data_IF_088589200460
#
_entry.id   IF_088589200460
#
_cell.length_a   1.000
_cell.length_b   1.000
_cell.length_c   1.000
_cell.angle_alpha   90.00
_cell.angle_beta   90.00
_cell.angle_gamma   90.00
#
_symmetry.space_group_name_H-M   'P 1'
#
loop_
_entity.id
_entity.type
_entity.pdbx_description
1 polymer ?
#
# COMPACT_ATOMS: atom_id res chain seq x y z
N UNK A 1 16.32 54.16 -62.73
CA UNK A 1 15.05 53.83 -62.08
C UNK A 1 14.71 52.04 -61.67
N UNK A 2 14.76 52.32 -60.68
CA UNK A 2 14.78 50.82 -59.65
C UNK A 2 13.87 50.92 -58.81
N UNK A 3 13.08 49.41 -59.19
CA UNK A 3 11.88 49.42 -58.66
C UNK A 3 12.28 48.06 -57.43
N UNK A 4 11.55 48.65 -56.04
CA UNK A 4 11.97 47.94 -55.00
C UNK A 4 10.76 47.36 -54.68
N UNK A 5 11.05 45.80 -55.04
CA UNK A 5 9.83 44.88 -54.54
C UNK A 5 10.40 44.72 -52.74
N UNK A 6 9.27 45.01 -51.51
CA UNK A 6 9.03 44.93 -50.51
C UNK A 6 8.54 43.01 -50.69
N UNK A 7 8.98 42.52 -49.74
CA UNK A 7 8.82 41.32 -49.61
C UNK A 7 8.22 41.28 -47.97
N UNK A 8 6.85 41.05 -47.86
CA UNK A 8 6.31 40.48 -46.43
C UNK A 8 6.43 39.07 -46.24
N UNK A 9 7.37 39.25 -45.42
CA UNK A 9 7.58 37.89 -44.37
C UNK A 9 5.87 37.65 -43.79
N UNK A 10 5.04 36.57 -43.62
CA UNK A 10 3.88 36.40 -42.48
C UNK A 10 4.61 35.40 -42.09
N UNK A 11 4.33 35.75 -40.84
CA UNK A 11 4.81 34.99 -39.61
C UNK A 11 4.09 34.36 -39.21
N UNK A 12 3.43 32.82 -39.47
CA UNK A 12 3.03 32.13 -38.78
C UNK A 12 2.87 31.53 -37.65
N UNK A 13 2.43 32.28 -36.50
CA UNK A 13 2.46 31.76 -35.14
C UNK A 13 1.48 30.62 -35.22
N UNK A 14 1.96 29.05 -34.93
CA UNK A 14 1.92 27.77 -34.48
C UNK A 14 1.77 27.96 -32.97
N UNK A 15 0.03 28.27 -32.64
CA UNK A 15 -0.08 28.16 -31.44
C UNK A 15 -0.61 26.24 -31.47
N UNK A 16 0.81 26.06 -31.15
CA UNK A 16 0.98 23.98 -29.98
C UNK A 16 0.09 24.34 -28.93
N UNK A 17 -1.53 23.78 -29.45
CA UNK A 17 -1.91 23.42 -28.12
C UNK A 17 -1.41 22.10 -27.52
N UNK A 18 -0.81 22.22 -26.56
CA UNK A 18 -0.18 21.06 -25.59
C UNK A 18 -1.18 20.24 -25.26
N UNK A 19 -1.92 19.18 -25.85
CA UNK A 19 -2.71 18.30 -25.82
C UNK A 19 -2.50 17.55 -24.53
N UNK A 20 -2.35 18.19 -23.41
CA UNK A 20 -2.00 17.15 -22.02
C UNK A 20 -2.97 16.10 -22.46
N UNK A 21 -2.46 15.19 -23.08
CA UNK A 21 -3.07 13.38 -22.55
C UNK A 21 -2.90 13.02 -21.44
N UNK A 22 -3.69 13.77 -20.48
CA UNK A 22 -4.72 13.25 -19.39
C UNK A 22 -4.92 11.76 -19.80
N UNK A 23 -4.43 10.63 -20.39
CA UNK A 23 -4.73 9.21 -20.46
C UNK A 23 -5.95 8.83 -19.29
N UNK A 24 -7.43 9.42 -19.30
CA UNK A 24 -8.37 9.06 -18.06
C UNK A 24 -8.14 7.43 -18.45
N UNK A 25 -7.47 6.72 -17.29
CA UNK A 25 -7.36 5.17 -17.35
C UNK A 25 -8.88 5.04 -16.66
N UNK A 26 -9.34 4.54 -17.66
CA UNK A 26 -11.01 3.92 -17.57
C UNK A 26 -11.16 3.01 -15.97
N UNK A 27 -11.78 4.31 -15.36
CA UNK A 27 -12.56 3.30 -14.60
C UNK A 27 -13.10 2.43 -14.34
N UNK A 28 -13.16 0.76 -13.80
CA UNK A 28 -14.47 -0.18 -13.52
C UNK A 28 -15.11 0.49 -12.49
N UNK A 29 -16.05 0.47 -12.07
CA UNK A 29 -17.30 0.82 -11.16
C UNK A 29 -17.96 0.09 -10.58
N UNK A 30 -18.34 0.25 -9.10
CA UNK A 30 -19.23 -0.81 -8.25
C UNK A 30 -19.96 -0.34 -7.45
N UNK A 31 -20.77 -0.05 -7.71
CA UNK A 31 -21.89 0.39 -6.54
C UNK A 31 -22.28 -0.58 -5.55
N UNK A 32 -21.65 -0.08 -4.63
CA UNK A 32 -22.53 -1.22 -3.15
C UNK A 32 -22.24 0.07 -1.81
N UNK A 33 -22.73 -0.41 -0.86
CA UNK A 33 -23.30 0.07 0.43
C UNK A 33 -22.14 -0.48 1.46
N UNK A 34 -22.48 0.41 2.49
CA UNK A 34 -21.42 0.12 3.86
C UNK A 34 -22.04 1.07 4.76
N UNK A 35 -21.10 0.88 6.21
CA UNK A 35 -21.07 1.46 7.37
C UNK A 35 -19.82 2.28 7.72
N UNK A 36 -20.06 3.47 7.56
CA UNK A 36 -18.64 4.42 7.99
C UNK A 36 -18.52 3.85 9.28
N UNK A 37 -17.22 3.50 9.66
CA UNK A 37 -16.63 2.83 10.97
C UNK A 37 -15.50 4.09 11.24
N UNK A 38 -14.84 4.89 10.19
CA UNK A 38 -13.63 6.01 10.58
C UNK A 38 -13.54 7.11 9.78
N UNK A 39 -12.90 8.01 10.13
CA UNK A 39 -12.62 8.89 9.06
C UNK A 39 -10.75 9.18 9.30
N UNK A 40 -10.06 9.55 8.15
CA UNK A 40 -8.45 10.07 8.92
C UNK A 40 -8.74 12.00 9.52
N UNK A 41 -8.01 12.03 10.03
CA UNK A 41 -8.03 13.40 10.69
C UNK A 41 -8.39 14.61 10.17
N UNK A 42 -7.55 14.85 8.40
CA UNK A 42 -8.02 15.60 7.87
C UNK A 42 -8.82 15.57 6.76
N UNK A 43 -9.74 14.20 6.94
CA UNK A 43 -11.19 13.90 6.37
C UNK A 43 -10.70 13.48 4.91
N UNK A 44 -9.54 13.57 5.05
CA UNK A 44 -9.60 13.34 2.92
C UNK A 44 -9.97 11.50 3.12
N UNK A 45 -9.66 10.77 3.99
CA UNK A 45 -9.86 9.15 3.83
C UNK A 45 -11.03 8.92 5.00
N UNK A 46 -12.13 8.11 4.05
CA UNK A 46 -13.20 7.62 4.79
C UNK A 46 -13.02 6.08 5.16
N UNK A 47 -12.98 5.72 6.15
CA UNK A 47 -13.18 4.36 6.52
C UNK A 47 -14.31 3.34 6.52
N UNK A 48 -14.95 2.79 5.31
CA UNK A 48 -16.27 1.98 5.08
C UNK A 48 -15.96 0.46 5.34
N UNK A 49 -16.86 0.14 6.06
CA UNK A 49 -17.21 -1.51 6.38
C UNK A 49 -18.36 -1.90 5.06
N UNK A 50 -17.54 -2.04 4.09
CA UNK A 50 -18.83 -2.36 2.79
C UNK A 50 -18.95 -3.24 2.27
N UNK A 51 -20.25 -4.16 1.95
CA UNK A 51 -21.16 -5.34 1.56
C UNK A 51 -19.46 -6.06 0.40
N UNK A 52 -20.21 -7.33 0.31
CA UNK A 52 -19.57 -8.16 -0.62
C UNK A 52 -19.38 -7.33 -2.16
N UNK A 53 -18.79 -6.86 -2.95
CA UNK A 53 -19.26 -6.56 -3.88
C UNK A 53 -18.72 -7.86 -5.04
N UNK A 54 -19.48 -8.39 -5.53
CA UNK A 54 -19.88 -9.06 -6.90
C UNK A 54 -18.31 -9.30 -8.02
N UNK A 55 -17.56 -10.53 -7.92
CA UNK A 55 -16.63 -10.88 -8.75
C UNK A 55 -15.66 -9.84 -8.64
N UNK A 56 -15.63 -8.85 -7.94
CA UNK A 56 -14.35 -8.16 -7.27
C UNK A 56 -13.80 -8.14 -5.62
N UNK A 57 -14.45 -8.33 -4.59
CA UNK A 57 -14.05 -8.41 -3.26
C UNK A 57 -14.66 -8.81 -2.53
N UNK A 58 -14.71 -9.61 -1.44
CA UNK A 58 -15.66 -9.91 -0.12
C UNK A 58 -16.38 -8.42 0.79
N UNK A 59 -17.10 -8.50 1.72
CA UNK A 59 -17.42 -7.52 2.57
C UNK A 59 -15.95 -7.76 3.45
N UNK A 60 -15.68 -6.26 3.83
CA UNK A 60 -14.41 -5.82 4.63
C UNK A 60 -14.46 -4.31 5.06
N UNK A 61 -13.42 -4.02 6.13
CA UNK A 61 -13.30 -2.49 6.25
C UNK A 61 -12.02 -2.23 5.79
N UNK A 62 -12.40 -0.80 4.92
CA UNK A 62 -11.04 -0.33 4.53
C UNK A 62 -11.12 1.09 4.15
N UNK A 63 -10.06 1.77 4.33
CA UNK A 63 -10.07 3.25 4.11
C UNK A 63 -10.04 3.47 2.62
N UNK A 64 -10.94 4.63 2.44
CA UNK A 64 -11.10 4.79 0.83
C UNK A 64 -11.18 6.32 0.91
N UNK A 65 -10.41 6.88 -0.02
CA UNK A 65 -9.74 8.31 -0.99
C UNK A 65 -11.67 8.70 -1.45
N UNK A 66 -11.67 10.09 -1.17
CA UNK A 66 -12.80 11.06 -1.70
C UNK A 66 -11.90 12.01 -2.34
N UNK A 67 -12.25 12.27 -3.63
CA UNK A 67 -11.89 12.90 -4.99
C UNK A 67 -12.94 14.53 -4.32
N UNK A 68 -13.70 14.21 -3.98
CA UNK A 68 -14.87 15.18 -3.61
C UNK A 68 -15.23 15.45 -2.32
N UNK A 69 -14.65 16.31 -1.13
CA UNK A 69 -14.97 16.38 0.22
C UNK A 69 -16.28 16.33 0.94
N UNK A 70 -16.53 17.29 0.06
CA UNK A 70 -18.21 17.44 0.34
C UNK A 70 -18.81 16.04 0.79
N UNK A 71 -18.51 15.16 -0.39
CA UNK A 71 -19.52 14.14 -0.07
C UNK A 71 -19.49 13.06 1.31
N UNK A 72 -18.60 13.96 2.26
CA UNK A 72 -17.88 13.39 3.26
C UNK A 72 -18.23 13.32 4.15
N UNK A 73 -18.52 15.02 4.32
CA UNK A 73 -18.14 16.55 4.94
C UNK A 73 -19.46 16.07 6.54
N UNK A 74 -20.74 15.40 5.93
CA UNK A 74 -21.65 15.81 7.20
C UNK A 74 -22.04 14.18 7.61
N UNK A 75 -21.10 12.68 6.98
CA UNK A 75 -21.09 11.88 7.64
C UNK A 75 -20.07 11.77 8.82
N UNK A 76 -21.30 10.61 9.89
CA UNK A 76 -20.63 10.56 11.17
C UNK A 76 -20.22 8.83 11.09
N UNK A 77 -19.16 8.35 12.11
CA UNK A 77 -19.27 7.10 12.47
C UNK A 77 -20.22 5.97 12.95
N UNK A 78 -20.67 5.55 12.35
CA UNK A 78 -21.90 4.57 12.54
C UNK A 78 -23.51 4.70 11.06
N UNK A 79 -23.02 5.63 10.06
CA UNK A 79 -23.76 6.04 9.21
C UNK A 79 -23.74 5.05 8.31
N UNK A 80 -24.92 4.56 7.94
CA UNK A 80 -25.11 3.57 6.79
C UNK A 80 -24.93 4.61 5.73
N UNK A 81 -24.60 4.33 4.16
CA UNK A 81 -24.21 4.81 3.38
C UNK A 81 -24.33 3.82 1.94
N UNK A 82 -24.68 4.37 0.69
CA UNK A 82 -25.11 3.49 -0.57
C UNK A 82 -23.31 4.44 -0.79
N UNK A 83 -22.58 3.53 -2.18
CA UNK A 83 -21.67 4.66 -3.00
C UNK A 83 -21.33 3.76 -3.79
N UNK A 84 -20.72 4.72 -4.87
CA UNK A 84 -19.58 4.04 -5.90
C UNK A 84 -18.45 4.07 -5.79
N UNK A 85 -17.65 2.58 -5.79
CA UNK A 85 -16.27 2.56 -6.00
C UNK A 85 -15.44 2.96 -7.29
N UNK A 86 -14.84 3.86 -7.60
CA UNK A 86 -14.54 3.83 -8.66
C UNK A 86 -12.85 3.66 -8.50
N UNK A 87 -12.13 2.28 -9.93
CA UNK A 87 -11.12 1.45 -10.04
C UNK A 87 -10.27 1.59 -11.21
N UNK A 88 -9.26 2.32 -10.90
CA UNK A 88 -8.33 2.04 -11.96
C UNK A 88 -6.95 0.67 -12.06
N UNK A 89 -5.96 0.48 -12.51
CA UNK A 89 -4.93 -0.08 -12.55
C UNK A 89 -4.13 0.46 -11.83
N UNK A 90 -4.32 2.05 -11.17
CA UNK A 90 -3.49 2.40 -10.02
C UNK A 90 -4.13 2.86 -8.59
N UNK A 91 -5.82 3.36 -8.76
CA UNK A 91 -6.14 3.94 -7.70
C UNK A 91 -6.85 3.41 -7.68
N UNK A 92 -7.89 4.05 -6.53
CA UNK A 92 -9.23 3.79 -6.41
C UNK A 92 -10.09 4.90 -5.14
N UNK A 93 -11.62 5.12 -5.78
CA UNK A 93 -12.09 6.43 -4.77
C UNK A 93 -13.62 5.79 -4.81
N UNK A 94 -14.07 6.49 -4.10
CA UNK A 94 -15.78 7.25 -3.45
C UNK A 94 -15.94 7.59 -4.26
N UNK A 95 -17.40 7.55 -5.01
CA UNK A 95 -17.82 8.62 -5.34
C UNK A 95 -19.44 8.31 -5.28
N UNK A 96 -20.49 9.25 -5.74
CA UNK A 96 -21.82 9.11 -5.62
C UNK A 96 -22.35 8.90 -4.04
N UNK A 97 -21.33 9.10 -3.04
CA UNK A 97 -21.84 8.86 -1.44
C UNK A 97 -22.95 9.60 -1.12
N UNK A 98 -23.80 8.30 -0.79
CA UNK A 98 -25.41 9.21 -0.01
C UNK A 98 -25.67 8.34 1.09
N UNK A 99 -26.37 9.15 2.39
CA UNK A 99 -26.78 8.59 3.75
C UNK A 99 -27.82 7.61 3.34
N UNK A 100 -28.11 6.75 4.23
CA UNK A 100 -29.18 5.30 3.45
C UNK A 100 -29.39 5.33 4.63
N UNK A 101 -30.43 4.12 5.01
CA UNK A 101 -31.32 3.64 6.63
C UNK A 101 -30.18 2.40 6.68
N UNK A 102 -29.87 2.17 7.85
CA UNK A 102 -29.27 1.02 8.49
C UNK A 102 -29.11 -0.07 8.57
N UNK A 103 -30.68 -0.68 8.22
CA UNK A 103 -31.45 -1.57 7.75
C UNK A 103 -31.15 -2.04 6.25
N UNK A 104 -30.79 -0.90 5.42
CA UNK A 104 -30.58 -1.31 4.08
C UNK A 104 -29.42 -1.95 3.78
N UNK A 105 -28.29 -2.05 4.60
CA UNK A 105 -26.83 -2.59 4.60
C UNK A 105 -26.70 -3.89 5.59
N UNK A 106 -26.11 -4.95 5.12
CA UNK A 106 -25.98 -6.13 5.09
C UNK A 106 -24.63 -6.53 5.48
N UNK A 107 -23.53 -5.56 6.34
CA UNK A 107 -22.33 -5.89 6.93
C UNK A 107 -22.57 -6.77 8.36
N UNK A 108 -21.90 -7.34 8.95
CA UNK A 108 -21.74 -8.35 10.01
C UNK A 108 -21.13 -7.07 10.76
N UNK A 109 -22.17 -7.19 12.08
CA UNK A 109 -21.60 -6.10 13.09
C UNK A 109 -19.98 -6.72 13.69
N UNK A 110 -19.04 -6.12 13.56
CA UNK A 110 -18.09 -6.18 14.29
C UNK A 110 -17.96 -6.82 15.48
N UNK A 111 -16.95 -8.06 15.53
CA UNK A 111 -17.34 -8.39 16.46
C UNK A 111 -16.40 -7.85 17.31
N UNK A 112 -16.81 -7.46 18.79
CA UNK A 112 -15.68 -6.23 19.84
C UNK A 112 -15.25 -7.53 19.68
N UNK A 113 -14.13 -7.66 19.39
CA UNK A 113 -12.59 -8.45 19.87
C UNK A 113 -12.43 -6.93 20.88
N UNK A 114 -12.35 -7.52 21.79
CA UNK A 114 -11.55 -6.02 22.61
C UNK A 114 -10.59 -5.64 21.90
N UNK A 115 -10.25 -4.72 22.29
CA UNK A 115 -8.83 -4.15 22.19
C UNK A 115 -7.84 -4.83 22.54
N UNK A 116 -7.32 -5.83 21.66
CA UNK A 116 -6.31 -6.59 22.20
C UNK A 116 -5.16 -5.38 22.65
N UNK A 117 -5.11 -5.93 24.24
CA UNK A 117 -4.74 -4.64 24.71
C UNK A 117 -2.84 -4.91 24.63
N UNK A 118 -3.16 -4.59 23.60
CA UNK A 118 -1.76 -4.17 22.93
C UNK A 118 -0.63 -3.52 23.90
N UNK A 119 -0.37 -4.80 24.58
CA UNK A 119 1.25 -4.07 25.36
C UNK A 119 1.48 -2.78 24.51
N UNK A 120 1.70 -2.20 25.54
CA UNK A 120 2.11 -0.92 24.47
C UNK A 120 3.70 -1.16 24.50
N UNK A 121 4.05 -1.66 25.40
CA UNK A 121 5.56 -1.95 25.86
C UNK A 121 6.28 -2.52 24.15
N UNK A 122 5.52 -3.62 23.78
CA UNK A 122 5.70 -4.19 22.41
C UNK A 122 5.80 -3.52 21.28
N UNK A 123 5.08 -1.97 20.93
CA UNK A 123 5.22 -1.46 19.95
C UNK A 123 6.61 -1.12 19.29
N UNK A 124 7.18 -0.87 18.24
CA UNK A 124 8.26 -0.97 17.75
C UNK A 124 8.14 0.86 17.77
N UNK A 125 8.82 1.73 17.67
CA UNK A 125 9.43 2.68 17.50
C UNK A 125 11.08 3.21 16.80
N UNK A 126 10.90 4.66 16.24
CA UNK A 126 12.25 5.35 16.11
C UNK A 126 13.60 4.67 16.59
N UNK A 127 14.41 4.18 16.61
CA UNK A 127 14.97 3.79 17.34
C UNK A 127 15.78 2.35 18.11
N UNK A 128 14.31 1.74 18.35
CA UNK A 128 14.13 0.66 18.62
C UNK A 128 15.07 -0.67 18.20
N UNK A 129 15.71 -1.53 18.75
CA UNK A 129 16.21 -2.92 17.82
C UNK A 129 15.11 -4.08 17.36
N UNK A 130 15.18 -3.96 15.74
CA UNK A 130 13.96 -4.82 15.30
C UNK A 130 14.49 -6.42 16.20
N UNK A 131 13.49 -6.95 16.74
CA UNK A 131 13.13 -8.35 17.47
C UNK A 131 13.75 -9.35 16.19
N UNK A 132 14.30 -10.67 16.73
CA UNK A 132 14.68 -11.18 15.88
C UNK A 132 13.10 -12.03 15.23
N UNK A 133 13.07 -12.71 13.91
CA UNK A 133 12.40 -13.37 13.79
C UNK A 133 13.36 -14.26 12.69
N UNK A 134 12.48 -15.72 12.19
CA UNK A 134 12.55 -16.71 11.17
C UNK A 134 11.60 -16.87 10.05
N UNK A 135 12.13 -16.54 8.70
CA UNK A 135 10.71 -16.63 8.24
C UNK A 135 11.78 -17.53 6.90
N UNK A 136 10.61 -17.76 6.18
CA UNK A 136 11.06 -18.43 4.75
C UNK A 136 11.26 -17.66 3.50
N UNK A 137 12.01 -17.74 2.61
CA UNK A 137 11.67 -16.57 1.28
C UNK A 137 11.33 -17.49 0.58
N UNK A 138 10.83 -16.66 -0.78
CA UNK A 138 10.67 -17.36 -2.05
C UNK A 138 10.96 -18.55 -2.92
N UNK A 139 12.61 -18.76 -2.33
CA UNK A 139 13.17 -19.95 -2.77
C UNK A 139 13.21 -20.56 -1.52
N UNK A 140 12.28 -21.00 -0.34
CA UNK A 140 12.72 -21.80 0.15
C UNK A 140 14.06 -21.97 1.19
N UNK A 141 14.52 -20.76 0.98
CA UNK A 141 15.86 -20.29 2.15
C UNK A 141 14.92 -19.94 3.39
N UNK A 142 15.91 -20.64 4.07
CA UNK A 142 15.75 -19.67 5.98
C UNK A 142 15.95 -18.21 5.85
N UNK A 143 15.39 -17.38 6.26
CA UNK A 143 15.92 -15.98 6.71
C UNK A 143 15.55 -15.11 8.34
N UNK A 144 16.61 -14.86 8.29
CA UNK A 144 16.76 -14.01 9.45
C UNK A 144 17.03 -12.98 9.35
N UNK A 145 16.95 -12.13 10.84
CA UNK A 145 17.46 -10.35 10.59
C UNK A 145 19.25 -10.61 10.55
N UNK A 146 19.94 -11.99 10.99
CA UNK A 146 21.37 -11.67 10.50
C UNK A 146 21.26 -11.73 8.76
N UNK A 147 20.81 -12.59 8.01
CA UNK A 147 20.57 -12.85 6.36
C UNK A 147 20.94 -10.72 6.08
N UNK A 148 20.29 -10.45 6.87
CA UNK A 148 20.57 -8.80 6.61
C UNK A 148 21.58 -7.62 6.95
N UNK A 149 22.29 -8.58 8.01
CA UNK A 149 23.28 -7.79 8.87
C UNK A 149 24.46 -7.22 7.75
N UNK A 150 24.45 -5.69 8.38
CA UNK A 150 25.45 -5.48 7.51
C UNK A 150 25.22 -4.30 6.46
N UNK A 151 23.44 -4.70 6.12
CA UNK A 151 22.62 -3.66 4.79
C UNK A 151 21.72 -3.33 5.89
N UNK A 152 21.00 -2.08 4.61
CA UNK A 152 19.93 -1.33 5.24
C UNK A 152 18.85 -2.10 4.91
N UNK A 153 17.65 -2.59 5.34
CA UNK A 153 16.54 -3.48 5.52
C UNK A 153 15.38 -2.32 5.09
N UNK A 154 14.91 -2.44 4.21
CA UNK A 154 13.14 -1.84 3.97
C UNK A 154 12.00 -2.79 3.64
N UNK A 155 11.90 -3.09 5.31
CA UNK A 155 11.03 -4.00 5.09
C UNK A 155 9.04 -3.95 5.31
N UNK A 156 8.64 -4.37 4.59
CA UNK A 156 6.87 -3.80 4.13
C UNK A 156 5.99 -5.25 4.78
N UNK A 157 4.87 -5.26 4.44
CA UNK A 157 3.75 -6.53 4.64
C UNK A 157 3.00 -6.40 3.53
N UNK A 158 2.57 -7.21 3.15
CA UNK A 158 1.66 -7.41 1.72
C UNK A 158 1.15 -8.96 1.72
N UNK A 159 -0.13 -9.24 1.17
CA UNK A 159 -0.49 -10.46 0.73
C UNK A 159 -0.75 -10.91 -0.77
N UNK A 160 -0.61 -12.04 -1.64
CA UNK A 160 -0.73 -12.22 -3.01
C UNK A 160 -1.68 -11.81 -3.64
N UNK A 161 -3.11 -12.01 -3.06
CA UNK A 161 -4.50 -12.24 -3.11
C UNK A 161 -4.80 -10.91 -2.48
N UNK A 162 -4.51 -9.97 -2.26
CA UNK A 162 -5.24 -8.50 -2.16
C UNK A 162 -5.59 -7.46 -3.35
N UNK A 163 -7.11 -7.64 -3.32
CA UNK A 163 -7.74 -7.32 -4.41
C UNK A 163 -7.58 -5.24 -4.65
N UNK A 164 -6.67 -4.87 -3.85
CA UNK A 164 -6.94 -3.30 -3.80
C UNK A 164 -6.03 -2.63 -4.27
N UNK A 165 -6.09 -2.29 -5.46
CA UNK A 165 -4.68 -1.74 -6.42
C UNK A 165 -3.62 -0.67 -5.64
N UNK A 166 -4.38 0.09 -4.92
CA UNK A 166 -3.32 1.04 -3.96
C UNK A 166 -2.70 0.86 -2.34
N UNK A 167 -2.75 -0.71 -2.45
CA UNK A 167 -2.37 -1.06 -1.26
C UNK A 167 -1.24 -2.14 -1.47
N UNK A 168 -1.28 -3.35 -1.36
CA UNK A 168 0.00 -4.37 -1.22
C UNK A 168 0.60 -4.56 -2.98
N UNK A 169 -0.75 -4.13 -4.47
CA UNK A 169 -0.10 -3.72 -5.70
C UNK A 169 0.97 -2.65 -5.40
N UNK A 170 0.12 -1.28 -4.96
CA UNK A 170 1.18 -0.25 -4.83
C UNK A 170 2.73 0.02 -3.83
N UNK A 171 2.16 -1.26 -3.16
CA UNK A 171 3.44 -1.37 -2.20
C UNK A 171 4.40 -2.39 -2.86
N UNK A 172 4.47 -3.13 -3.56
CA UNK A 172 4.84 -3.91 -4.37
C UNK A 172 5.90 -3.46 -5.29
N UNK A 173 4.96 -2.22 -6.41
CA UNK A 173 5.57 -1.25 -7.42
C UNK A 173 6.29 -0.58 -7.01
N UNK A 174 6.06 0.19 -5.27
CA UNK A 174 7.11 1.00 -5.12
C UNK A 174 8.43 0.81 -4.28
N UNK A 175 8.00 -1.16 -4.20
CA UNK A 175 9.54 -1.92 -4.03
C UNK A 175 10.17 -2.03 -5.12
N UNK A 176 9.53 -2.17 -6.59
CA UNK A 176 9.86 -2.34 -7.66
C UNK A 176 11.03 -1.39 -8.23
N UNK A 177 10.49 -0.24 -7.85
CA UNK A 177 10.68 1.33 -8.03
C UNK A 177 12.23 1.72 -7.00
N UNK A 178 12.10 1.23 -5.75
CA UNK A 178 13.18 0.79 -5.42
C UNK A 178 14.51 0.43 -5.30
N UNK A 179 14.14 -1.33 -5.74
CA UNK A 179 15.16 -2.22 -6.56
C UNK A 179 15.60 -1.76 -7.68
N UNK A 180 14.99 -0.90 -8.81
CA UNK A 180 15.62 -0.56 -9.84
C UNK A 180 16.94 0.72 -9.31
N UNK A 181 16.12 1.86 -8.49
CA UNK A 181 17.19 2.13 -7.57
C UNK A 181 18.49 1.89 -7.59
N UNK A 182 18.03 1.12 -6.54
CA UNK A 182 19.15 0.05 -5.48
C UNK A 182 20.44 -0.50 -6.90
N UNK A 183 19.59 -1.43 -7.52
CA UNK A 183 20.69 -1.55 -8.59
C UNK A 183 21.56 -0.51 -9.39
N UNK A 184 20.97 0.45 -9.81
CA UNK A 184 21.87 1.60 -10.52
C UNK A 184 22.72 2.38 -9.41
N UNK A 185 22.75 2.04 -8.20
CA UNK A 185 23.45 2.97 -7.23
C UNK A 185 24.99 2.54 -7.18
N UNK A 186 25.42 3.35 -5.91
CA UNK A 186 26.74 3.08 -5.10
C UNK A 186 26.62 3.28 -3.65
N UNK A 187 27.43 2.73 -2.49
CA UNK A 187 27.62 3.83 -1.40
C UNK A 187 26.67 2.81 -0.46
N UNK A 188 25.96 3.70 0.33
CA UNK A 188 24.60 2.99 1.08
C UNK A 188 23.60 2.33 0.53
N UNK A 189 23.19 3.17 -0.48
CA UNK A 189 22.20 2.73 -1.05
C UNK A 189 22.43 1.22 -1.85
N UNK A 190 22.97 0.99 -2.81
CA UNK A 190 23.92 -0.23 -3.22
C UNK A 190 23.79 -1.56 -2.21
N UNK A 191 23.59 -1.15 -0.96
CA UNK A 191 23.88 -2.02 0.18
C UNK A 191 22.61 -2.43 0.78
N UNK A 192 21.36 -1.52 0.03
CA UNK A 192 20.01 -1.55 0.40
C UNK A 192 19.29 -3.00 0.04
N UNK A 193 18.55 -3.91 1.04
CA UNK A 193 17.84 -4.82 0.79
C UNK A 193 16.07 -4.96 1.08
N UNK A 194 15.62 -5.23 0.47
CA UNK A 194 13.76 -5.32 0.17
C UNK A 194 13.30 -6.65 0.98
N UNK A 195 12.41 -6.73 1.96
CA UNK A 195 11.63 -7.61 2.45
C UNK A 195 10.47 -7.00 2.55
N UNK A 196 9.13 -7.94 1.87
CA UNK A 196 8.38 -8.55 1.62
C UNK A 196 7.64 -9.23 2.44
N UNK A 197 6.65 -9.51 3.73
CA UNK A 197 6.34 -10.29 4.96
C UNK A 197 4.81 -10.27 4.67
N UNK A 198 4.58 -12.39 4.27
CA UNK A 198 2.96 -12.07 4.09
C UNK A 198 2.48 -11.88 5.44
N UNK A 199 1.06 -11.51 4.84
CA UNK A 199 0.26 -11.26 5.39
C UNK A 199 -0.93 -12.62 5.75
N UNK A 200 -0.45 -14.05 4.26
CA UNK A 200 -1.43 -14.41 4.37
C UNK A 200 -0.67 -16.05 4.71
N UNK A 201 -0.01 -16.15 5.32
CA UNK A 201 1.04 -17.41 5.77
C UNK A 201 0.30 -19.21 5.10
N UNK A 202 -0.85 -18.73 5.81
CA UNK A 202 -2.00 -19.91 5.15
C UNK A 202 -1.91 -20.14 3.71
N UNK A 203 -1.83 -19.17 2.70
CA UNK A 203 -2.12 -19.35 1.28
C UNK A 203 -0.91 -19.11 0.53
N UNK A 204 -0.19 -18.05 0.91
CA UNK A 204 1.24 -17.37 0.63
C UNK A 204 2.52 -18.53 0.80
N UNK A 205 2.15 -19.61 0.38
CA UNK A 205 3.41 -20.39 0.20
C UNK A 205 4.96 -19.84 -0.51
N UNK A 206 5.70 -20.38 -0.09
CA UNK A 206 6.95 -20.11 -1.23
C UNK A 206 6.84 -19.86 -2.72
N UNK A 207 6.28 -21.54 -3.16
CA UNK A 207 6.14 -20.96 -4.53
C UNK A 207 5.11 -20.09 -4.92
N UNK A 208 3.80 -19.95 -4.07
CA UNK A 208 3.02 -18.63 -4.35
C UNK A 208 3.83 -17.45 -4.84
N UNK A 209 4.55 -17.27 -3.67
CA UNK A 209 5.86 -15.56 -3.36
C UNK A 209 6.61 -16.04 -4.63
N UNK A 210 7.08 -16.91 -5.26
CA UNK A 210 8.27 -16.71 -5.96
C UNK A 210 7.23 -16.30 -7.41
N UNK A 211 5.92 -17.07 -7.64
CA UNK A 211 5.26 -16.64 -8.32
C UNK A 211 4.89 -15.02 -8.55
N UNK A 212 4.28 -14.32 -7.41
CA UNK A 212 4.17 -13.27 -7.26
C UNK A 212 5.38 -12.46 -7.54
N UNK A 213 6.97 -12.80 -6.71
CA UNK A 213 8.02 -12.32 -7.30
C UNK A 213 8.56 -11.88 -8.75
N UNK A 214 8.25 -13.18 -9.36
CA UNK A 214 8.61 -13.16 -10.84
C UNK A 214 7.63 -12.29 -11.54
N UNK A 215 6.28 -12.08 -10.95
CA UNK A 215 5.33 -11.11 -12.04
C UNK A 215 5.98 -9.72 -11.59
N UNK A 216 6.37 -9.18 -10.37
CA UNK A 216 7.08 -7.97 -9.76
C UNK A 216 8.64 -7.85 -10.43
N UNK A 217 9.05 -8.64 -10.80
CA UNK A 217 10.36 -8.67 -11.38
C UNK A 217 11.67 -8.78 -10.34
N UNK A 218 11.18 -9.03 -9.20
CA UNK A 218 12.00 -9.32 -8.48
C UNK A 218 13.09 -9.96 -8.25
N UNK A 219 14.48 -9.09 -8.02
CA UNK A 219 15.49 -9.42 -7.90
C UNK A 219 15.88 -10.21 -6.84
N UNK A 220 16.17 -11.89 -6.55
CA UNK A 220 16.19 -12.13 -5.24
C UNK A 220 16.93 -11.82 -4.41
N UNK A 221 18.57 -11.03 -4.72
CA UNK A 221 20.04 -10.68 -4.31
C UNK A 221 19.57 -9.08 -3.34
N UNK A 222 18.00 -8.68 -3.80
CA UNK A 222 17.62 -7.32 -3.98
C UNK A 222 16.30 -7.29 -2.76
N UNK A 223 15.46 -8.09 -3.15
CA UNK A 223 14.28 -7.96 -2.81
C UNK A 223 13.46 -9.54 -2.77
N UNK A 224 13.27 -9.47 -1.23
CA UNK A 224 12.86 -10.99 -0.52
C UNK A 224 11.59 -10.89 -0.54
N UNK A 225 10.48 -11.81 -1.12
CA UNK A 225 9.70 -12.34 -0.44
C UNK A 225 8.83 -13.24 0.70
N UNK A 226 8.75 -12.97 1.73
CA UNK A 226 8.92 -14.32 3.41
C UNK A 226 7.41 -14.54 3.60
N UNK A 227 7.32 -15.93 3.95
CA UNK A 227 6.40 -16.55 4.33
C UNK A 227 7.38 -17.23 5.85
N UNK A 228 6.01 -17.43 7.36
CA UNK A 228 6.43 -18.48 7.67
C UNK A 228 5.06 -18.99 8.81
N UNK A 229 5.20 -18.92 9.86
CA UNK A 229 4.79 -19.90 10.76
C UNK A 229 3.55 -19.07 11.21
N UNK A 230 2.15 -18.81 11.67
CA UNK A 230 1.09 -17.93 11.92
C UNK A 230 1.09 -17.37 13.38
N UNK A 231 2.30 -17.57 14.22
CA UNK A 231 2.73 -17.23 15.13
C UNK A 231 3.82 -16.27 15.20
N UNK A 232 4.56 -16.48 14.07
CA UNK A 232 5.88 -15.71 13.56
C UNK A 232 5.26 -14.58 12.91
N UNK A 233 4.31 -14.18 12.01
CA UNK A 233 3.85 -13.04 11.08
C UNK A 233 2.70 -12.51 12.18
N UNK A 234 2.22 -13.19 13.44
CA UNK A 234 1.89 -12.30 14.16
C UNK A 234 2.53 -11.71 14.77
N UNK A 235 3.33 -12.07 15.48
CA UNK A 235 4.76 -11.43 16.15
C UNK A 235 4.99 -10.17 15.26
N UNK A 236 4.99 -10.54 14.07
CA UNK A 236 6.12 -9.18 13.47
C UNK A 236 4.67 -8.20 12.91
N UNK A 237 3.71 -8.45 12.97
CA UNK A 237 3.26 -8.12 12.51
C UNK A 237 2.37 -6.48 13.59
N UNK A 238 2.30 -7.47 15.25
CA UNK A 238 1.64 -6.92 16.26
C UNK A 238 3.11 -5.70 16.56
N UNK A 239 4.65 -6.20 16.61
CA UNK A 239 5.92 -5.36 16.82
C UNK A 239 5.27 -4.28 15.99
N UNK A 240 5.00 -4.11 14.93
CA UNK A 240 4.90 -3.34 14.07
C UNK A 240 3.72 -2.29 14.09
N UNK A 241 2.52 -3.03 14.79
CA UNK A 241 1.06 -2.50 14.80
C UNK A 241 0.56 -2.56 13.53
N UNK A 242 0.83 -3.30 12.94
CA UNK A 242 -0.12 -3.96 11.50
C UNK A 242 -1.31 -4.93 12.30
N UNK A 243 -2.31 -4.63 12.22
CA UNK A 243 -3.42 -4.95 12.43
C UNK A 243 -3.90 -6.02 11.40
N UNK A 244 -4.18 -7.16 11.40
CA UNK A 244 -4.18 -8.29 11.07
C UNK A 244 -5.62 -9.14 11.28
N UNK A 245 -6.29 -9.07 10.64
CA UNK A 245 -7.96 -10.06 10.89
C UNK A 245 -8.26 -10.83 9.44
N UNK A 246 -8.41 -12.16 9.97
CA UNK A 246 -8.98 -12.98 8.77
C UNK A 246 -10.73 -12.49 8.56
N UNK A 247 -11.16 -12.18 7.25
CA UNK A 247 -12.46 -12.00 7.11
C UNK A 247 -12.64 -12.68 6.16
N UNK A 248 -13.84 -13.49 5.49
CA UNK A 248 -14.53 -13.75 5.01
C UNK A 248 -13.80 -14.35 3.22
N UNK A 249 -12.83 -14.87 3.32
CA UNK A 249 -12.12 -15.18 2.30
C UNK A 249 -10.90 -13.66 1.48
N UNK A 250 -10.56 -12.77 2.45
CA UNK A 250 -9.65 -11.88 2.44
C UNK A 250 -9.11 -11.52 3.96
N UNK A 251 -8.20 -10.70 3.84
CA UNK A 251 -7.39 -10.18 5.27
C UNK A 251 -7.76 -8.66 5.20
N UNK A 252 -8.14 -8.15 6.16
CA UNK A 252 -8.54 -7.00 6.77
C UNK A 252 -6.82 -6.69 7.37
N UNK A 253 -6.15 -5.49 7.26
CA UNK A 253 -5.16 -5.28 7.90
C UNK A 253 -4.69 -3.82 7.88
N UNK A 254 -3.74 -3.05 8.34
CA UNK A 254 -2.90 -2.37 8.64
C UNK A 254 -2.00 -2.38 7.63
N UNK A 255 -1.17 -0.96 7.50
CA UNK A 255 -0.25 -1.23 6.44
C UNK A 255 1.61 -0.55 7.40
N UNK A 256 2.06 -0.81 7.47
CA UNK A 256 3.49 -0.58 7.60
C UNK A 256 4.63 -0.39 6.90
N UNK A 257 5.60 0.20 7.08
CA UNK A 257 7.14 -0.14 5.46
C UNK A 257 7.76 0.99 7.12
N UNK A 258 8.68 -0.25 7.19
CA UNK A 258 10.12 0.04 7.99
C UNK A 258 11.78 0.47 7.73
N UNK A 259 12.43 1.24 7.94
CA UNK A 259 13.82 1.29 7.71
C UNK A 259 14.43 1.05 8.64
N UNK A 260 15.17 -0.20 9.03
CA UNK A 260 16.00 -0.89 9.86
C UNK A 260 17.41 -0.69 9.31
N UNK A 261 18.43 0.01 9.65
CA UNK A 261 20.05 -0.03 9.61
C UNK A 261 20.66 -0.78 9.55
N UNK A 262 21.80 -1.18 9.43
CA UNK A 262 22.75 -2.23 9.37
C UNK A 262 23.45 -2.46 10.74
N UNK A 263 23.03 -1.87 11.71
CA UNK A 263 23.48 -2.53 13.15
C UNK A 263 21.96 -3.14 13.55
N UNK A 264 20.71 -2.92 12.46
CA UNK A 264 19.40 -3.99 13.25
C UNK A 264 18.45 -3.01 14.16
N UNK A 265 18.44 -1.58 13.86
CA UNK A 265 17.82 -0.98 14.61
C UNK A 265 16.48 0.06 13.82
N UNK A 266 15.53 0.58 14.21
CA UNK A 266 14.68 0.83 13.11
C UNK A 266 14.89 2.62 13.03
N UNK A 267 15.30 3.30 12.42
CA UNK A 267 15.44 4.03 11.59
C UNK A 267 14.41 5.41 11.50
N UNK A 268 13.26 4.46 11.04
CA UNK A 268 11.77 5.08 10.51
C UNK A 268 11.09 4.06 9.95
N UNK A 269 9.43 4.43 10.57
CA UNK A 269 7.95 3.72 10.13
C UNK A 269 7.11 4.88 9.74
N UNK A 270 7.18 4.19 8.03
CA UNK A 270 5.65 4.74 7.77
C UNK A 270 4.81 3.52 8.25
N UNK A 271 2.88 4.73 8.53
CA UNK A 271 2.41 3.67 8.59
C UNK A 271 1.21 4.18 7.58
N UNK A 272 0.85 3.58 6.86
CA UNK A 272 -0.41 3.35 5.73
C UNK A 272 0.81 3.48 4.03
N UNK A 273 0.16 4.13 3.28
CA UNK A 273 0.17 3.74 1.84
C UNK A 273 1.22 4.98 1.05
N UNK A 274 0.86 5.74 1.95
CA UNK A 274 1.31 7.62 1.26
C UNK A 274 2.61 7.71 0.94
N UNK A 275 3.74 6.89 1.62
CA UNK A 275 5.20 6.93 1.11
C UNK A 275 5.12 6.96 -0.29
N UNK A 276 6.43 7.21 -0.40
CA UNK A 276 7.13 7.61 -1.54
C UNK A 276 8.63 6.59 -1.74
N UNK A 277 8.54 6.05 -3.22
CA UNK A 277 10.17 5.21 -2.81
C UNK A 277 11.33 6.70 -2.86
N UNK A 278 11.16 7.78 -3.34
CA UNK A 278 12.08 9.17 -3.04
C UNK A 278 12.06 9.14 -1.43
N UNK A 279 10.97 9.28 -0.90
CA UNK A 279 11.61 9.83 0.65
C UNK A 279 12.29 8.16 1.53
N UNK A 280 12.39 6.61 0.78
CA UNK A 280 12.94 5.70 1.77
C UNK A 280 14.37 6.28 0.94
N UNK A 281 14.75 6.47 -0.47
CA UNK A 281 16.09 6.60 -0.58
C UNK A 281 16.64 7.78 -0.18
N UNK A 282 16.20 8.76 0.30
CA UNK A 282 16.47 10.11 0.88
C UNK A 282 17.10 9.54 2.80
N UNK A 283 15.93 8.67 3.13
CA UNK A 283 16.23 7.92 4.54
C UNK A 283 17.25 7.11 4.06
N UNK A 284 17.76 6.15 3.51
CA UNK A 284 18.48 5.32 3.46
C UNK A 284 19.95 6.08 3.22
N UNK A 285 20.20 7.18 2.22
CA UNK A 285 21.18 7.87 2.30
C UNK A 285 21.73 8.82 3.31
N UNK A 286 20.89 9.18 4.11
CA UNK A 286 21.06 9.80 5.55
C UNK A 286 21.61 8.61 6.57
N UNK A 287 21.74 7.23 6.37
CA UNK A 287 22.29 6.65 7.34
C UNK A 287 23.83 6.95 7.08
#
# INVERSE_FOLDING_TARGET
MQKILLAGCVALALLSCGRSTNSDERADHYDTRGVVRGFSPDRSTIEIQHENIPDFMPSMTMPFVTRDPKQIAELRTGDAISFRMAVTKKDFWVENVKKIRREDVNVAEPKRTSPVSADRDARLTEGDKMPPFTLTNQNGERISLDTFHGNSLVLTFVFTRCPVPNFCPRMSNNFGELQETIKSSTGTLANARLLSVTLDPAYDTPKILSDYAAFHHADSKIWSFATGDEKEIDSLTRAFSVYRQNEAGTISHGLATALINKEGRIDKIWRGNAWTPAEIIKEIQAQ
#
